data_IF_957412380337
#
_entry.id   IF_957412380337
#
_cell.length_a   1.000
_cell.length_b   1.000
_cell.length_c   1.000
_cell.angle_alpha   90.00
_cell.angle_beta   90.00
_cell.angle_gamma   90.00
#
_symmetry.space_group_name_H-M   'P 1'
#
loop_
_entity.id
_entity.type
_entity.pdbx_description
1 polymer ?
#
# COMPACT_ATOMS: atom_id res chain seq x y z
N UNK A 1 -4.17 7.52 -22.00
CA UNK A 1 -4.14 8.07 -20.92
C UNK A 1 -3.49 7.44 -20.31
N UNK A 2 -4.19 5.93 -19.95
CA UNK A 2 -3.80 4.79 -19.03
C UNK A 2 -1.89 4.42 -19.50
N UNK A 3 -1.66 5.01 -20.89
CA UNK A 3 -0.27 4.23 -20.84
C UNK A 3 0.44 5.37 -20.74
N UNK A 4 0.53 6.44 -21.06
CA UNK A 4 0.69 7.84 -20.75
C UNK A 4 1.38 8.21 -18.57
N UNK A 5 0.23 7.66 -18.33
CA UNK A 5 0.86 7.50 -16.66
C UNK A 5 1.58 6.18 -16.21
N UNK A 6 1.57 5.97 -16.85
CA UNK A 6 2.67 4.54 -16.34
C UNK A 6 3.98 4.87 -16.67
N UNK A 7 4.16 4.97 -18.36
CA UNK A 7 5.38 5.77 -17.94
C UNK A 7 5.95 6.91 -17.78
N UNK A 8 5.17 7.16 -16.63
CA UNK A 8 5.91 8.80 -16.01
C UNK A 8 5.80 8.62 -14.35
N UNK A 9 5.18 7.64 -14.26
CA UNK A 9 5.27 7.16 -12.46
C UNK A 9 6.40 6.17 -12.01
N UNK A 10 7.15 6.89 -11.13
CA UNK A 10 8.48 5.61 -10.55
C UNK A 10 8.21 5.00 -9.71
N UNK A 11 8.03 3.95 -9.33
CA UNK A 11 7.55 3.36 -8.09
C UNK A 11 8.95 3.11 -6.83
N UNK A 12 8.98 3.53 -5.63
CA UNK A 12 9.98 3.13 -4.35
C UNK A 12 9.54 2.02 -3.82
N UNK A 13 9.95 0.87 -4.24
CA UNK A 13 9.65 -0.30 -3.24
C UNK A 13 10.08 -0.23 -1.92
N UNK A 14 10.27 -0.57 -0.82
CA UNK A 14 10.54 -0.75 0.16
C UNK A 14 9.90 -2.21 0.48
N UNK A 15 11.01 -3.30 0.59
CA UNK A 15 11.38 -4.82 0.58
C UNK A 15 10.97 -5.32 2.33
N UNK A 16 9.94 -5.69 2.80
CA UNK A 16 9.92 -6.38 4.23
C UNK A 16 10.49 -7.83 4.43
N UNK A 17 11.60 -8.31 3.53
CA UNK A 17 11.91 -9.57 3.21
C UNK A 17 10.69 -10.33 3.31
N UNK A 18 9.76 -10.03 2.54
CA UNK A 18 8.73 -11.25 2.09
C UNK A 18 8.77 -11.42 0.54
N UNK A 19 8.45 -13.25 0.70
CA UNK A 19 8.13 -13.29 -0.56
C UNK A 19 7.71 -12.86 -1.50
N UNK A 20 5.96 -12.17 -1.44
CA UNK A 20 5.34 -11.74 -2.52
C UNK A 20 5.57 -10.81 -2.58
N UNK A 21 7.30 -10.04 -2.33
CA UNK A 21 7.43 -8.71 -3.06
C UNK A 21 8.19 -8.94 -5.01
N UNK A 22 7.88 -10.17 -4.99
CA UNK A 22 8.41 -10.52 -6.11
C UNK A 22 7.36 -10.33 -7.01
N UNK A 23 6.01 -10.73 -6.48
CA UNK A 23 4.91 -10.62 -7.12
C UNK A 23 4.43 -9.28 -7.75
N UNK A 24 4.57 -8.10 -6.42
CA UNK A 24 4.40 -6.73 -6.61
C UNK A 24 5.14 -6.08 -7.82
N UNK A 25 6.95 -6.85 -7.56
CA UNK A 25 7.86 -6.21 -8.75
C UNK A 25 7.11 -6.82 -10.08
N UNK A 26 6.98 -8.16 -10.35
CA UNK A 26 6.21 -8.29 -11.94
C UNK A 26 5.11 -7.63 -11.82
N UNK A 27 4.00 -7.07 -10.76
CA UNK A 27 2.55 -6.83 -11.63
C UNK A 27 3.33 -5.13 -11.91
N UNK A 28 3.68 -4.44 -11.03
CA UNK A 28 4.44 -3.14 -11.64
C UNK A 28 5.80 -3.08 -12.72
N UNK A 29 6.46 -4.11 -13.37
CA UNK A 29 6.57 -4.20 -15.02
C UNK A 29 5.99 -3.88 -15.71
N UNK A 30 4.59 -4.86 -15.37
CA UNK A 30 4.02 -5.40 -16.66
C UNK A 30 3.13 -4.44 -17.07
N UNK A 31 2.54 -3.68 -15.67
CA UNK A 31 2.09 -2.19 -15.40
C UNK A 31 2.92 -0.67 -16.39
N UNK A 32 4.20 -1.27 -16.95
CA UNK A 32 5.09 -0.13 -17.64
C UNK A 32 5.95 0.80 -16.25
N UNK A 33 5.70 0.37 -15.32
CA UNK A 33 6.40 1.53 -14.73
C UNK A 33 7.45 1.76 -14.05
N UNK A 34 8.10 2.56 -14.22
CA UNK A 34 9.82 2.88 -13.56
C UNK A 34 9.78 2.21 -11.65
N UNK A 35 10.70 1.44 -11.67
CA UNK A 35 10.86 0.57 -10.33
C UNK A 35 12.37 0.71 -9.72
N UNK A 36 12.29 1.13 -8.46
CA UNK A 36 13.56 1.22 -7.60
C UNK A 36 12.75 0.07 -6.40
N UNK A 37 13.70 -1.08 -6.18
CA UNK A 37 13.57 -1.53 -4.52
C UNK A 37 14.63 -1.55 -4.00
N UNK A 38 14.42 -0.83 -2.04
CA UNK A 38 14.92 -1.32 -1.28
C UNK A 38 14.62 -2.28 0.05
N UNK A 39 15.52 -2.78 -0.05
CA UNK A 39 15.27 -3.57 1.46
C UNK A 39 15.15 -2.48 2.63
N UNK A 40 14.37 -2.71 3.46
CA UNK A 40 13.89 -2.35 4.62
C UNK A 40 15.49 -1.88 5.80
N UNK A 41 16.50 -2.33 5.62
CA UNK A 41 18.09 -2.60 6.30
C UNK A 41 18.47 -0.90 5.54
N UNK A 42 18.24 -0.38 4.42
CA UNK A 42 18.39 0.50 3.77
C UNK A 42 17.93 1.77 4.86
N UNK A 43 18.94 3.21 4.57
CA UNK A 43 18.91 4.16 5.66
C UNK A 43 17.99 4.96 5.27
N UNK A 44 16.73 5.63 5.80
CA UNK A 44 15.40 6.03 5.43
C UNK A 44 15.83 7.61 4.65
N UNK A 45 16.56 8.06 5.20
CA UNK A 45 16.96 9.66 4.56
C UNK A 45 17.85 8.98 3.83
N UNK A 46 18.36 8.27 2.73
CA UNK A 46 18.97 7.75 1.16
C UNK A 46 18.14 7.17 0.28
N UNK A 47 16.66 6.63 1.20
CA UNK A 47 15.90 6.25 0.34
C UNK A 47 15.09 7.70 -0.41
N UNK A 48 14.91 8.76 0.56
CA UNK A 48 13.53 9.63 0.65
C UNK A 48 14.82 10.66 0.04
N UNK A 49 16.03 10.88 -0.46
CA UNK A 49 16.82 11.74 -1.18
C UNK A 49 16.68 11.48 -2.72
N UNK A 50 16.87 10.21 -3.29
CA UNK A 50 16.47 9.20 -3.93
C UNK A 50 15.31 9.44 -4.82
N UNK A 51 14.35 9.79 -3.88
CA UNK A 51 12.97 9.95 -4.07
C UNK A 51 12.62 11.41 -4.56
N UNK A 52 13.42 12.35 -3.75
CA UNK A 52 13.47 14.02 -4.30
C UNK A 52 14.09 13.93 -5.58
N UNK A 53 14.90 13.15 -5.53
CA UNK A 53 15.91 13.19 -6.41
C UNK A 53 14.93 12.92 -8.34
N UNK A 54 14.27 11.74 -7.72
CA UNK A 54 13.75 11.09 -8.78
C UNK A 54 12.22 11.99 -9.49
N UNK A 55 11.53 12.92 -8.17
CA UNK A 55 10.46 13.54 -8.82
C UNK A 55 10.70 14.70 -9.08
N UNK A 56 12.21 14.98 -9.48
CA UNK A 56 12.19 15.95 -10.93
C UNK A 56 11.57 15.48 -12.20
N UNK A 57 11.75 14.37 -12.38
CA UNK A 57 11.71 13.83 -13.68
C UNK A 57 10.82 12.48 -14.19
N UNK A 58 9.72 12.42 -12.84
CA UNK A 58 8.80 11.52 -12.94
C UNK A 58 7.78 11.87 -11.62
N UNK A 59 6.45 11.32 -11.99
CA UNK A 59 5.48 11.60 -10.51
C UNK A 59 6.50 10.35 -9.85
N UNK A 60 6.33 10.33 -8.42
CA UNK A 60 6.89 9.33 -7.55
C UNK A 60 6.34 8.66 -6.19
N UNK A 61 5.87 7.16 -5.79
CA UNK A 61 4.96 6.60 -5.12
C UNK A 61 5.85 5.88 -4.68
N UNK A 62 5.78 5.82 -2.85
CA UNK A 62 6.77 4.89 -2.09
C UNK A 62 5.22 3.57 -2.21
N UNK A 63 6.07 2.46 -2.18
CA UNK A 63 5.07 1.54 -2.20
C UNK A 63 5.64 0.25 -0.73
N UNK A 64 4.88 0.21 0.28
CA UNK A 64 5.73 -0.51 1.61
C UNK A 64 5.35 -2.25 1.45
N UNK A 65 5.78 -3.37 1.19
CA UNK A 65 5.64 -4.23 0.92
C UNK A 65 5.24 -5.04 1.99
N UNK A 66 4.67 -5.92 1.95
CA UNK A 66 3.92 -7.07 2.93
C UNK A 66 5.48 -7.60 3.78
N UNK A 67 5.53 -8.11 4.94
CA UNK A 67 6.96 -8.70 5.73
C UNK A 67 6.22 -9.54 6.88
N UNK A 68 6.94 -10.39 7.63
CA UNK A 68 7.16 -10.56 8.59
C UNK A 68 7.21 -9.35 9.89
N UNK A 69 6.15 -10.26 11.30
CA UNK A 69 6.67 -9.09 12.49
C UNK A 69 5.31 -8.45 12.29
N UNK A 70 6.19 -7.31 13.36
CA UNK A 70 5.17 -6.34 13.67
C UNK A 70 5.95 -4.61 12.61
N UNK A 71 4.94 -3.50 12.38
CA UNK A 71 5.14 -2.73 12.07
C UNK A 71 6.64 -1.94 12.49
N UNK A 72 6.43 -1.96 13.91
CA UNK A 72 7.64 -1.40 14.53
C UNK A 72 8.77 -1.79 14.53
N UNK A 73 9.23 -3.17 14.43
CA UNK A 73 10.26 -3.97 14.05
C UNK A 73 10.81 -3.99 12.19
N UNK A 74 9.83 -3.33 11.51
CA UNK A 74 10.28 -3.27 9.68
C UNK A 74 11.40 -2.41 9.80
N UNK A 75 12.22 -2.58 10.51
CA UNK A 75 13.95 -1.72 9.82
C UNK A 75 12.98 -0.33 9.28
N UNK A 76 13.76 0.46 8.65
CA UNK A 76 13.47 1.64 8.24
C UNK A 76 11.98 2.40 8.12
N UNK A 77 11.13 0.95 7.51
CA UNK A 77 10.23 1.32 7.08
C UNK A 77 9.08 3.01 8.09
N UNK A 78 9.26 2.76 9.79
CA UNK A 78 8.38 3.82 10.39
C UNK A 78 8.90 4.79 10.15
N UNK A 79 10.30 4.95 10.32
CA UNK A 79 10.96 6.19 10.09
C UNK A 79 10.60 6.92 8.33
N UNK A 80 11.20 5.75 7.46
CA UNK A 80 10.46 6.42 6.19
C UNK A 80 9.12 7.21 5.74
N UNK A 81 7.92 6.54 7.09
CA UNK A 81 6.59 6.42 6.64
C UNK A 81 6.39 8.00 7.31
N UNK A 82 7.21 8.37 8.24
CA UNK A 82 7.57 9.90 8.57
C UNK A 82 8.17 10.95 8.07
N UNK A 83 9.20 10.55 7.50
CA UNK A 83 9.83 11.42 6.32
C UNK A 83 8.70 11.63 4.99
N UNK A 84 8.15 10.99 4.46
CA UNK A 84 7.10 10.76 3.22
C UNK A 84 6.12 11.79 3.45
N UNK A 85 5.41 11.28 4.55
CA UNK A 85 4.30 12.25 4.92
C UNK A 85 3.81 13.31 4.48
N UNK A 86 2.38 13.67 3.57
CA UNK A 86 2.34 14.94 3.32
C UNK A 86 3.49 15.39 2.26
N UNK A 87 4.36 14.46 1.49
CA UNK A 87 5.61 14.72 0.56
C UNK A 87 5.66 13.80 -0.67
N UNK A 88 5.24 12.74 -0.33
CA UNK A 88 5.18 11.66 -1.29
C UNK A 88 3.55 10.62 -1.37
N UNK A 89 2.97 10.26 -2.33
CA UNK A 89 2.26 9.39 -2.18
C UNK A 89 2.55 7.96 -1.66
N UNK A 90 1.60 7.32 -0.68
CA UNK A 90 1.75 5.97 0.04
C UNK A 90 0.73 5.03 -0.25
N UNK A 91 1.72 3.82 -0.96
CA UNK A 91 0.85 2.90 -0.98
C UNK A 91 1.12 1.19 0.24
N UNK A 92 0.51 1.38 1.14
CA UNK A 92 1.30 0.31 1.78
C UNK A 92 -0.01 -1.51 1.56
N UNK A 93 1.13 -2.52 1.85
CA UNK A 93 0.37 -3.72 1.68
C UNK A 93 0.69 -4.46 3.04
N UNK A 94 -0.35 -4.99 3.50
CA UNK A 94 -0.23 -5.68 5.05
C UNK A 94 0.38 -5.29 5.88
N UNK A 95 2.05 -5.62 6.12
CA UNK A 95 2.65 -4.82 7.03
C UNK A 95 2.94 -3.62 6.52
N UNK A 96 2.76 -2.91 5.85
CA UNK A 96 2.64 -1.62 5.05
C UNK A 96 1.59 -1.11 5.49
N UNK A 97 0.56 -1.58 5.30
CA UNK A 97 -0.87 -0.57 5.99
C UNK A 97 -0.98 -1.07 7.14
N UNK A 98 -0.46 -1.70 7.81
CA UNK A 98 -0.15 -1.57 9.52
C UNK A 98 0.86 -0.42 10.21
N UNK A 99 1.63 -0.47 8.96
CA UNK A 99 2.94 0.88 9.05
C UNK A 99 1.89 2.31 9.15
N UNK A 100 1.05 2.47 8.40
CA UNK A 100 0.50 3.65 8.24
C UNK A 100 -0.49 3.96 9.38
N UNK A 101 -1.36 2.50 9.28
CA UNK A 101 -2.46 2.73 10.50
C UNK A 101 -1.51 3.42 12.04
N UNK A 102 -0.51 3.04 12.56
CA UNK A 102 0.35 2.75 13.73
C UNK A 102 0.96 4.58 13.05
N UNK A 103 1.21 5.24 11.83
CA UNK A 103 1.95 6.33 11.89
C UNK A 103 1.16 7.20 12.25
N UNK A 104 -0.80 7.40 12.02
CA UNK A 104 -1.15 8.04 12.50
C UNK A 104 -1.72 7.74 14.02
N UNK A 105 -1.66 6.84 14.60
CA UNK A 105 -1.60 6.68 16.31
C UNK A 105 -2.39 5.71 16.45
N UNK A 106 -3.06 4.83 15.48
CA UNK A 106 -3.62 3.69 15.69
C UNK A 106 -2.72 2.50 16.19
N UNK A 107 -3.99 1.54 16.83
CA UNK A 107 -3.11 0.38 17.20
C UNK A 107 -2.94 -0.74 16.30
N UNK A 108 -1.73 -1.91 16.64
CA UNK A 108 -1.71 -3.05 15.80
C UNK A 108 -1.85 -4.03 17.01
N UNK A 109 -3.11 -5.08 16.66
CA UNK A 109 -3.33 -6.05 17.48
C UNK A 109 -3.44 -7.08 16.98
N UNK A 110 -3.37 -8.48 17.80
CA UNK A 110 -3.24 -9.72 17.32
C UNK A 110 -4.67 -10.15 17.01
N UNK A 111 -4.88 -10.47 15.42
CA UNK A 111 -6.09 -10.60 14.83
C UNK A 111 -6.69 -12.05 15.73
N UNK A 112 -8.42 -12.58 16.43
CA UNK A 112 -9.02 -13.11 16.51
C UNK A 112 -8.77 -14.25 15.79
N UNK A 113 -8.58 -14.40 14.50
CA UNK A 113 -8.55 -15.30 13.47
C UNK A 113 -7.27 -14.78 12.90
N UNK A 114 -6.28 -16.51 12.54
CA UNK A 114 -4.93 -15.92 11.91
C UNK A 114 -5.39 -16.48 10.69
N UNK A 115 -4.91 -15.61 9.83
CA UNK A 115 -5.41 -16.11 8.13
C UNK A 115 -4.07 -16.37 7.31
N UNK A 116 -4.08 -17.49 6.91
CA UNK A 116 -3.04 -18.23 6.18
C UNK A 116 -3.38 -18.57 4.42
N UNK A 117 -3.52 -17.80 3.60
CA UNK A 117 -3.70 -17.66 2.15
C UNK A 117 -5.01 -18.11 2.06
N UNK A 118 -5.84 -17.07 2.97
CA UNK A 118 -7.48 -17.76 2.59
C UNK A 118 -7.85 -16.87 1.51
N UNK A 119 -9.14 -16.93 0.99
CA UNK A 119 -9.82 -15.80 0.21
C UNK A 119 -11.06 -15.40 1.56
N UNK A 120 -11.19 -13.86 1.77
CA UNK A 120 -12.21 -13.27 2.39
C UNK A 120 -13.00 -12.40 1.16
N UNK A 121 -14.26 -12.16 1.52
CA UNK A 121 -14.74 -11.69 0.51
C UNK A 121 -15.22 -10.01 1.83
N UNK A 122 -14.29 -8.94 1.12
CA UNK A 122 -14.60 -7.72 1.63
C UNK A 122 -15.92 -7.17 1.21
N UNK A 123 -16.15 -5.95 1.79
CA UNK A 123 -17.33 -4.74 1.56
C UNK A 123 -16.40 -3.80 1.08
N UNK A 124 -16.84 -3.01 0.65
CA UNK A 124 -16.01 -1.47 -0.08
C UNK A 124 -16.93 -0.67 -0.93
N UNK A 125 -16.76 0.19 -0.56
CA UNK A 125 -18.07 1.61 -1.29
C UNK A 125 -18.12 1.58 -2.40
N UNK A 126 -16.79 0.94 -3.59
CA UNK A 126 -17.58 0.76 -4.88
C UNK A 126 -16.88 1.90 -5.70
N UNK A 127 -16.20 3.24 -5.22
CA UNK A 127 -15.80 4.34 -5.53
C UNK A 127 -14.48 4.45 -5.76
N UNK A 128 -13.28 5.09 -6.36
CA UNK A 128 -11.84 5.83 -6.07
C UNK A 128 -11.34 4.60 -6.73
N UNK A 129 -10.25 3.93 -6.04
CA UNK A 129 -9.75 2.14 -6.33
C UNK A 129 -10.63 1.36 -6.38
N UNK A 130 -11.69 0.96 -5.99
CA UNK A 130 -12.79 -0.04 -5.92
C UNK A 130 -13.77 0.10 -6.97
N UNK A 131 -13.58 1.51 -7.64
CA UNK A 131 -14.64 1.38 -8.61
C UNK A 131 -14.20 0.64 -10.02
N UNK A 132 -16.00 -0.15 -10.51
CA UNK A 132 -16.02 -1.20 -11.53
C UNK A 132 -15.63 -2.49 -10.81
N UNK A 133 -14.92 -2.71 -9.32
CA UNK A 133 -14.76 -4.33 -8.71
C UNK A 133 -16.12 -4.90 -8.44
N UNK A 134 -16.45 -6.02 -8.24
CA UNK A 134 -17.32 -6.87 -7.69
C UNK A 134 -17.69 -6.23 -6.28
N UNK A 135 -18.36 -6.15 -5.74
CA UNK A 135 -19.22 -6.09 -4.21
C UNK A 135 -20.26 -7.24 -3.75
N UNK A 136 -19.55 -8.04 -3.19
CA UNK A 136 -17.89 -8.30 -2.33
C UNK A 136 -17.27 -8.31 -3.25
N UNK A 137 -15.87 -8.12 -2.76
CA UNK A 137 -14.65 -8.64 -3.59
C UNK A 137 -13.79 -9.69 -2.69
N UNK A 138 -13.53 -10.38 -3.81
CA UNK A 138 -12.80 -11.50 -3.45
C UNK A 138 -11.23 -11.55 -3.07
N UNK A 139 -10.69 -11.40 -2.15
CA UNK A 139 -9.33 -10.88 -1.75
C UNK A 139 -8.75 -11.73 -0.65
N UNK A 140 -7.26 -12.34 -1.40
CA UNK A 140 -6.31 -13.08 -0.29
C UNK A 140 -6.02 -12.31 1.10
N UNK A 141 -5.66 -13.58 2.23
CA UNK A 141 -5.24 -12.17 3.60
C UNK A 141 -4.24 -13.46 4.13
N UNK A 142 -3.13 -13.19 4.64
CA UNK A 142 -1.94 -13.72 4.99
C UNK A 142 -1.57 -13.20 6.59
N UNK A 143 -2.52 -12.66 7.43
CA UNK A 143 -1.89 -11.74 8.26
C UNK A 143 -2.60 -12.07 9.88
N UNK A 144 -1.74 -12.38 10.59
CA UNK A 144 -1.91 -12.70 12.10
C UNK A 144 -2.26 -11.32 13.28
N UNK A 145 -1.92 -10.24 12.62
CA UNK A 145 -1.68 -8.88 13.22
C UNK A 145 -2.89 -8.08 12.12
N UNK A 146 -3.60 -7.30 12.86
CA UNK A 146 -4.52 -6.51 12.04
C UNK A 146 -5.07 -4.62 12.96
N UNK A 147 -5.44 -3.82 12.09
CA UNK A 147 -5.71 -2.54 13.21
C UNK A 147 -6.93 -2.27 13.73
N UNK A 148 -6.52 -1.97 14.27
CA UNK A 148 -7.52 -1.70 15.99
C UNK A 148 -7.44 -0.12 16.11
N UNK A 149 -8.39 0.48 16.97
CA UNK A 149 -8.32 2.03 17.63
C UNK A 149 -8.26 2.46 16.09
N UNK A 150 -8.82 2.81 15.32
CA UNK A 150 -8.40 3.61 14.28
C UNK A 150 -8.42 5.25 14.15
N UNK A 151 -7.52 5.92 13.97
CA UNK A 151 -7.26 7.01 14.17
C UNK A 151 -8.38 8.05 13.54
N UNK A 152 -9.07 9.16 13.37
CA UNK A 152 -10.01 9.97 12.73
C UNK A 152 -9.36 10.10 11.81
N UNK A 153 -8.62 10.45 11.13
CA UNK A 153 -7.50 10.56 10.36
C UNK A 153 -7.75 10.12 9.12
N UNK A 154 -7.76 8.54 9.57
CA UNK A 154 -8.42 7.60 8.39
C UNK A 154 -9.05 7.16 8.56
N UNK A 155 -9.88 7.54 6.84
CA UNK A 155 -11.17 6.44 6.77
C UNK A 155 -11.08 5.33 6.01
N UNK A 156 -11.73 5.06 6.62
CA UNK A 156 -11.56 3.24 6.30
C UNK A 156 -12.71 2.75 5.29
N UNK A 157 -11.95 2.39 3.73
CA UNK A 157 -12.90 2.46 2.24
C UNK A 157 -13.30 0.98 2.42
N UNK A 158 -12.40 0.23 3.04
CA UNK A 158 -13.12 -1.50 3.18
C UNK A 158 -13.06 -2.19 4.37
N UNK A 159 -14.24 -3.27 4.63
CA UNK A 159 -13.78 -3.89 5.51
C UNK A 159 -14.03 -5.56 5.24
N UNK A 160 -13.86 -6.52 6.52
CA UNK A 160 -14.33 -7.47 6.55
C UNK A 160 -14.72 -7.64 7.91
N UNK A 161 -15.95 -8.13 7.93
CA UNK A 161 -16.56 -7.84 9.51
C UNK A 161 -16.38 -6.38 10.09
N UNK A 162 -15.43 -6.81 11.32
CA UNK A 162 -14.95 -5.49 11.89
C UNK A 162 -13.64 -4.85 11.63
N UNK A 163 -13.16 -6.25 11.18
CA UNK A 163 -11.34 -5.66 10.50
C UNK A 163 -11.40 -4.73 9.55
N UNK A 164 -10.38 -3.85 9.61
CA UNK A 164 -10.52 -2.74 8.61
C UNK A 164 -9.35 -3.43 7.12
N UNK A 165 -9.67 -3.24 6.17
CA UNK A 165 -9.05 -3.59 4.79
C UNK A 165 -8.41 -3.14 4.21
N UNK A 166 -9.11 -1.61 3.48
CA UNK A 166 -8.37 -0.85 3.17
C UNK A 166 -9.00 0.98 4.11
N UNK A 167 -7.76 1.35 4.19
CA UNK A 167 -7.60 2.65 4.98
C UNK A 167 -6.69 4.02 3.69
N UNK A 168 -7.52 4.89 4.00
CA UNK A 168 -6.60 6.43 3.86
C UNK A 168 -6.57 7.31 4.10
N UNK A 169 -5.80 7.93 4.25
CA UNK A 169 -5.72 9.85 4.37
C UNK A 169 -5.61 10.59 2.51
N UNK A 170 -6.64 10.53 2.58
CA UNK A 170 -6.56 12.01 1.33
C UNK A 170 -5.71 12.99 1.24
N UNK A 171 -5.50 13.88 2.36
CA UNK A 171 -4.22 14.81 2.26
C UNK A 171 -2.90 14.41 2.61
N UNK A 172 -3.10 13.76 2.71
CA UNK A 172 -1.36 12.81 2.42
C UNK A 172 -0.75 12.03 1.62
N UNK A 173 -1.93 11.81 1.17
CA UNK A 173 -2.37 11.00 0.25
C UNK A 173 -2.05 9.42 0.38
N UNK A 174 -1.70 8.54 1.65
CA UNK A 174 -1.84 7.50 2.00
C UNK A 174 -2.81 6.60 1.75
N UNK A 175 -2.37 5.03 1.38
CA UNK A 175 -3.35 4.12 1.02
C UNK A 175 -3.13 3.19 1.99
N UNK A 176 -3.85 2.36 2.68
CA UNK A 176 -3.70 0.93 2.61
C UNK A 176 -4.24 -0.28 2.32
N UNK A 177 -3.96 -1.56 2.03
CA UNK A 177 -4.29 -2.83 2.11
C UNK A 177 -4.18 -3.75 3.17
N UNK A 178 -4.96 -4.42 3.95
CA UNK A 178 -4.57 -5.39 4.83
C UNK A 178 -4.10 -6.80 4.15
N UNK A 179 -4.86 -6.75 3.06
CA UNK A 179 -4.78 -8.01 1.99
C UNK A 179 -4.18 -8.22 1.14
N UNK A 180 -3.52 -8.64 0.22
CA UNK A 180 -2.72 -8.82 -1.02
C UNK A 180 -3.09 -8.75 -2.14
N UNK A 181 -3.12 -7.93 -2.71
CA UNK A 181 -3.99 -7.27 -4.02
C UNK A 181 -2.71 -8.17 -5.23
N UNK A 182 -1.41 -8.60 -4.86
CA UNK A 182 -0.43 -9.40 -5.42
C UNK A 182 -0.74 -10.87 -5.30
N UNK A 183 -1.52 -11.39 -4.66
CA UNK A 183 -1.73 -12.87 -4.91
C UNK A 183 -2.69 -13.25 -5.99
N UNK A 184 -2.38 -14.09 -6.68
CA UNK A 184 -3.15 -15.08 -7.21
C UNK A 184 -4.43 -15.32 -7.05
N UNK A 185 -4.63 -15.24 -5.32
CA UNK A 185 -6.17 -15.33 -4.99
C UNK A 185 -6.89 -14.10 -4.65
N UNK A 186 -6.60 -13.10 -5.32
CA UNK A 186 -7.21 -11.77 -5.50
C UNK A 186 -7.33 -11.61 -7.32
N UNK A 187 -8.32 -12.03 -7.49
CA UNK A 187 -8.64 -12.24 -8.68
C UNK A 187 -8.70 -10.40 -9.74
N UNK A 188 -9.11 -9.69 -8.83
CA UNK A 188 -9.51 -8.58 -9.25
C UNK A 188 -7.84 -7.72 -9.07
N UNK A 189 -7.03 -8.22 -8.73
CA UNK A 189 -5.40 -7.89 -7.75
C UNK A 189 -5.15 -6.64 -8.80
N UNK A 190 -4.71 -6.86 -9.65
CA UNK A 190 -4.03 -6.32 -10.96
C UNK A 190 -4.85 -4.89 -11.25
N UNK A 191 -5.89 -5.02 -11.68
CA UNK A 191 -7.04 -3.83 -11.56
C UNK A 191 -6.93 -2.54 -10.29
N UNK A 192 -7.19 -3.51 -9.52
CA UNK A 192 -6.80 -2.49 -8.40
C UNK A 192 -5.75 -1.87 -7.98
N UNK A 193 -4.38 -2.63 -7.78
CA UNK A 193 -3.36 -1.92 -8.15
C UNK A 193 -3.27 -0.23 -8.91
N UNK A 194 -3.71 -1.05 -10.02
CA UNK A 194 -3.38 0.32 -11.13
C UNK A 194 -4.34 1.37 -10.54
N UNK A 195 -5.66 0.91 -10.00
CA UNK A 195 -6.66 2.03 -10.00
C UNK A 195 -6.16 3.13 -8.55
N UNK A 196 -5.17 1.76 -7.88
CA UNK A 196 -4.54 2.54 -6.65
C UNK A 196 -3.69 3.44 -6.83
N UNK A 197 -3.04 2.84 -7.97
CA UNK A 197 -1.34 4.28 -8.06
C UNK A 197 -2.22 5.23 -8.90
N UNK A 198 -2.99 5.15 -9.71
CA UNK A 198 -3.69 6.13 -10.80
C UNK A 198 -4.41 7.09 -9.83
N UNK A 199 -5.10 6.69 -8.44
CA UNK A 199 -5.43 7.82 -7.12
C UNK A 199 -4.94 8.21 -6.68
N UNK A 200 -3.59 7.51 -6.47
CA UNK A 200 -2.54 7.99 -5.63
C UNK A 200 -1.64 9.41 -6.40
N UNK A 201 -1.49 9.01 -7.69
CA UNK A 201 -0.59 10.15 -8.90
C UNK A 201 -1.68 11.02 -9.52
N UNK A 202 -2.90 11.03 -9.70
CA UNK A 202 -3.83 11.95 -10.25
C UNK A 202 -3.56 13.36 -9.77
N UNK A 203 -3.98 13.35 -8.44
CA UNK A 203 -3.73 14.57 -7.08
C UNK A 203 -2.45 15.16 -7.74
N UNK A 204 -1.40 14.46 -7.92
CA UNK A 204 -0.16 15.39 -8.21
C UNK A 204 -0.10 16.55 -9.40
N UNK A 205 -0.73 15.82 -10.62
CA UNK A 205 -1.09 16.20 -12.14
C UNK A 205 -1.88 18.34 -11.84
N UNK A 206 -2.42 18.58 -10.08
CA UNK A 206 -3.35 19.42 -10.09
C UNK A 206 -2.81 20.42 -9.58
N UNK A 207 -1.29 20.40 -8.79
CA UNK A 207 -0.29 21.14 -8.44
C UNK A 207 0.99 21.96 -9.04
#
# INVERSE_FOLDING_TARGET
VIADLAQSTHVFLVDNFDSFTYNLVDELRTMGMGLTVYRNSVSPHAIFEKMQAQAKHSQVILLLSPGPGAPADAGCMPQLINLVKGVFPVLGICLGHQAIVESYGGDIIRADVVMHGKSSLITHQGDKMFANLPQPLPVARYHSLMASNMPAELTVLAQFDAVPMAVCHEQDRMLGFQFHPESILTAFGSQLLMQSIDYLTEEQAND
#
